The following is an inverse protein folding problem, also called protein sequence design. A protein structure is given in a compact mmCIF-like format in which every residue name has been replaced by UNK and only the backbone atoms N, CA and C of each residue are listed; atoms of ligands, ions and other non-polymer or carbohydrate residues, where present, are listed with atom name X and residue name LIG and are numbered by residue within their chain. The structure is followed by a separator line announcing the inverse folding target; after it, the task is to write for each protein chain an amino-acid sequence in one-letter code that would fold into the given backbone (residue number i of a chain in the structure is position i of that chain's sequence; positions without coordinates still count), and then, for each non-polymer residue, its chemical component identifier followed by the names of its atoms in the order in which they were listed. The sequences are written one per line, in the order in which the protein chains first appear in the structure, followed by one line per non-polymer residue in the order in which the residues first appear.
data_IF_090169708013
#
_entry.id   IF_090169708013
#
_cell.length_a   1.000
_cell.length_b   1.000
_cell.length_c   1.000
_cell.angle_alpha   90.00
_cell.angle_beta   90.00
_cell.angle_gamma   90.00
#
_symmetry.space_group_name_H-M   'P 1'
#
loop_
_entity.id
_entity.type
_entity.pdbx_description
1 polymer ?
#
# COMPACT_ATOMS: atom_id res chain seq x y z
N UNK A 1 -11.58 26.06 8.63
CA UNK A 1 -10.85 25.48 7.35
C UNK A 1 -9.60 24.93 7.08
N UNK A 2 -9.58 23.49 7.32
CA UNK A 2 -8.60 22.42 7.16
C UNK A 2 -7.85 22.63 5.75
N UNK A 3 -6.63 23.24 6.16
CA UNK A 3 -5.88 23.04 4.75
C UNK A 3 -4.55 21.55 4.88
N UNK A 4 -5.15 21.50 3.05
CA UNK A 4 -4.04 20.72 2.72
C UNK A 4 -2.60 20.35 2.98
N UNK A 5 -2.29 20.80 4.08
CA UNK A 5 -0.65 20.77 4.39
C UNK A 5 0.04 19.08 4.96
N UNK A 6 -0.48 18.37 4.78
CA UNK A 6 0.58 17.34 5.66
C UNK A 6 1.07 16.73 4.32
N UNK A 7 2.21 16.55 3.61
CA UNK A 7 2.79 16.39 2.44
C UNK A 7 3.55 14.73 3.01
N UNK A 8 2.77 14.03 2.54
CA UNK A 8 3.49 12.47 2.47
C UNK A 8 4.72 13.14 2.02
N UNK A 9 5.89 12.37 2.44
CA UNK A 9 7.35 13.19 1.53
C UNK A 9 6.88 11.71 0.25
N UNK A 10 6.88 12.18 -0.84
CA UNK A 10 6.81 11.73 -1.98
C UNK A 10 8.27 10.63 -2.12
N UNK A 11 8.34 9.27 -1.17
CA UNK A 11 9.81 8.56 -1.78
C UNK A 11 9.35 8.04 -3.05
N UNK A 12 9.31 9.02 -4.10
CA UNK A 12 9.77 8.03 -5.47
C UNK A 12 11.02 7.94 -5.60
N UNK A 13 11.63 6.29 -5.48
CA UNK A 13 12.60 6.12 -5.83
C UNK A 13 13.55 6.96 -7.17
N UNK A 14 14.88 7.94 -6.66
CA UNK A 14 15.80 8.19 -7.50
C UNK A 14 15.51 7.79 -8.83
N UNK A 15 15.04 9.00 -10.02
CA UNK A 15 15.40 8.90 -11.25
C UNK A 15 16.85 7.31 -11.61
N UNK A 16 17.26 7.40 -11.04
CA UNK A 16 18.40 6.36 -11.53
C UNK A 16 18.65 4.63 -10.96
N UNK A 17 17.26 4.56 -10.50
CA UNK A 17 16.85 3.75 -10.17
C UNK A 17 16.70 2.18 -11.32
N UNK A 18 17.38 1.31 -11.60
CA UNK A 18 16.97 0.94 -12.72
C UNK A 18 16.09 0.20 -12.16
N UNK A 19 15.32 -0.25 -13.10
CA UNK A 19 13.65 -0.81 -13.28
C UNK A 19 14.15 -2.20 -13.87
N UNK A 20 14.24 -3.01 -12.83
CA UNK A 20 14.16 -4.71 -12.72
C UNK A 20 13.63 -5.45 -14.07
N UNK A 21 13.75 -6.27 -13.99
CA UNK A 21 12.66 -6.84 -14.92
C UNK A 21 11.44 -7.30 -14.19
N UNK A 22 10.45 -7.76 -14.81
CA UNK A 22 9.10 -7.85 -13.25
C UNK A 22 9.34 -9.87 -13.29
N UNK A 23 9.96 -10.72 -14.51
CA UNK A 23 9.63 -11.77 -14.57
C UNK A 23 11.15 -12.31 -14.02
N UNK A 24 11.80 -11.48 -13.15
CA UNK A 24 13.26 -11.67 -11.99
C UNK A 24 12.95 -11.63 -10.76
N UNK A 25 11.51 -11.04 -10.21
CA UNK A 25 11.22 -10.56 -8.97
C UNK A 25 10.83 -11.74 -7.90
N UNK A 26 12.38 -11.88 -7.35
CA UNK A 26 12.29 -13.06 -6.52
C UNK A 26 11.77 -12.49 -4.99
N UNK A 27 10.87 -13.00 -5.09
CA UNK A 27 10.21 -13.01 -2.85
C UNK A 27 11.32 -13.42 -2.15
N UNK A 28 11.52 -12.49 -0.90
CA UNK A 28 12.97 -12.57 -0.25
C UNK A 28 11.61 -12.45 1.40
N UNK A 29 12.22 -13.86 2.32
CA UNK A 29 11.71 -13.61 3.38
C UNK A 29 12.14 -11.93 4.32
N UNK A 30 10.96 -11.86 5.17
CA UNK A 30 11.23 -10.54 6.05
C UNK A 30 12.72 -10.92 7.11
N UNK A 31 12.80 -12.23 7.59
CA UNK A 31 13.41 -12.60 8.32
C UNK A 31 15.02 -12.51 8.03
N UNK A 32 15.19 -12.51 6.85
CA UNK A 32 16.40 -12.55 5.94
C UNK A 32 16.83 -11.08 5.56
N UNK A 33 15.71 -10.04 5.34
CA UNK A 33 16.50 -8.88 5.10
C UNK A 33 16.15 -8.61 6.40
N UNK A 34 15.61 -8.45 7.56
CA UNK A 34 15.96 -7.67 9.03
C UNK A 34 17.13 -7.43 9.53
N UNK A 35 17.70 -8.68 9.26
CA UNK A 35 19.85 -8.64 9.41
C UNK A 35 20.36 -8.28 8.35
N UNK A 36 19.99 -7.39 7.29
CA UNK A 36 21.14 -7.01 6.65
C UNK A 36 20.63 -5.74 6.58
N UNK A 37 21.26 -4.65 7.17
CA UNK A 37 21.29 -3.32 7.22
C UNK A 37 20.90 -2.56 5.98
N UNK A 38 21.41 -3.20 4.70
CA UNK A 38 21.87 -2.55 3.88
C UNK A 38 20.59 -2.81 3.40
N UNK A 39 19.88 -3.80 3.24
CA UNK A 39 18.61 -4.12 2.41
C UNK A 39 17.41 -3.79 3.01
N UNK A 40 17.29 -3.47 4.57
CA UNK A 40 16.37 -3.33 5.47
C UNK A 40 16.77 -1.42 5.05
N UNK A 41 17.42 -0.50 5.09
CA UNK A 41 17.70 0.72 4.80
C UNK A 41 16.45 0.76 3.91
N UNK A 42 16.55 0.12 2.24
CA UNK A 42 15.86 0.19 1.04
C UNK A 42 14.31 -0.05 1.43
N UNK A 43 14.06 -0.16 2.65
CA UNK A 43 12.76 -0.35 2.96
C UNK A 43 11.76 0.71 3.93
N UNK A 44 11.18 1.36 3.42
CA UNK A 44 10.22 2.67 4.30
C UNK A 44 9.12 2.19 4.67
N UNK A 45 8.80 1.35 6.37
CA UNK A 45 7.47 1.09 6.95
C UNK A 45 6.78 2.36 6.97
N UNK A 46 5.17 2.26 6.79
CA UNK A 46 4.45 3.33 7.57
C UNK A 46 4.17 2.66 8.99
N UNK A 47 4.29 3.98 9.44
CA UNK A 47 3.75 3.85 10.97
C UNK A 47 2.18 3.29 10.91
N UNK A 48 2.10 2.66 11.93
CA UNK A 48 0.38 2.14 12.28
C UNK A 48 -0.04 3.60 12.73
N UNK A 49 -1.33 3.41 12.29
CA UNK A 49 -2.42 4.72 12.53
C UNK A 49 -2.39 5.07 13.91
N UNK A 50 -2.34 6.42 13.91
CA UNK A 50 -2.12 6.78 15.26
C UNK A 50 -3.78 7.01 16.26
N UNK A 51 -4.05 6.49 17.45
CA UNK A 51 -5.22 6.36 17.85
C UNK A 51 -6.22 7.63 17.53
N UNK A 52 -5.27 9.05 17.99
CA UNK A 52 -6.21 10.26 17.34
C UNK A 52 -6.99 10.36 16.03
N UNK A 53 -6.44 9.33 14.68
CA UNK A 53 -7.14 9.21 13.65
C UNK A 53 -7.63 8.37 13.01
N UNK A 54 -7.36 6.88 14.20
CA UNK A 54 -8.20 6.27 14.08
C UNK A 54 -9.73 6.54 14.45
N UNK A 55 -9.56 7.18 15.64
CA UNK A 55 -11.07 7.64 16.79
C UNK A 55 -11.75 8.47 15.54
N UNK A 56 -10.66 9.56 14.67
CA UNK A 56 -11.96 10.60 13.68
C UNK A 56 -12.18 9.40 12.84
N UNK A 57 -11.59 8.96 11.97
CA UNK A 57 -12.02 8.24 10.62
C UNK A 57 -13.18 7.06 11.42
N UNK A 58 -13.02 6.71 12.34
CA UNK A 58 -14.58 5.85 13.10
C UNK A 58 -15.82 6.44 13.31
N UNK A 59 -15.29 8.15 13.87
CA UNK A 59 -16.26 8.37 13.88
C UNK A 59 -16.93 9.34 13.04
N UNK A 60 -16.04 9.70 11.67
CA UNK A 60 -16.53 10.18 10.09
C UNK A 60 -17.26 9.53 9.28
N UNK A 61 -16.25 8.09 9.56
CA UNK A 61 -17.04 6.79 8.25
C UNK A 61 -17.29 6.05 8.80
N UNK A 62 -17.27 5.02 10.04
CA UNK A 62 -17.71 3.74 10.43
C UNK A 62 -18.69 3.82 10.95
N UNK A 63 -19.19 4.72 11.87
CA UNK A 63 -20.34 5.35 12.89
C UNK A 63 -20.14 4.20 14.02
N UNK A 64 -18.99 4.52 14.77
CA UNK A 64 -18.53 4.30 15.70
C UNK A 64 -18.13 2.76 15.48
N UNK A 65 -18.28 1.67 14.92
CA UNK A 65 -18.17 0.42 14.35
C UNK A 65 -16.72 0.00 14.28
N UNK A 66 -15.92 -0.50 15.71
CA UNK A 66 -14.60 -0.50 15.70
C UNK A 66 -14.17 -1.37 14.62
N UNK A 67 -14.84 -2.71 14.16
CA UNK A 67 -14.46 -3.76 13.76
C UNK A 67 -14.75 -3.60 12.09
N UNK A 68 -14.86 -2.28 11.94
CA UNK A 68 -14.53 -2.03 10.09
C UNK A 68 -13.70 -0.66 10.18
N UNK A 69 -12.74 -0.54 10.87
CA UNK A 69 -11.55 0.04 10.79
C UNK A 69 -10.43 -0.90 10.43
N UNK A 70 -10.35 -1.09 9.00
CA UNK A 70 -9.41 -1.81 8.52
C UNK A 70 -8.30 -1.61 8.27
N UNK A 71 -7.60 -0.17 8.74
CA UNK A 71 -6.19 0.38 8.45
C UNK A 71 -5.64 0.72 9.22
N UNK A 72 -5.41 0.36 10.22
CA UNK A 72 -4.77 0.72 10.91
C UNK A 72 -3.41 0.01 11.07
N UNK A 73 -3.29 -1.34 10.61
CA UNK A 73 -2.08 -1.88 9.89
C UNK A 73 -2.37 -1.91 8.54
N UNK A 74 -1.16 -0.83 7.95
CA UNK A 74 -0.83 -0.31 6.31
C UNK A 74 0.19 -0.39 5.68
N UNK A 75 0.83 -0.80 4.30
CA UNK A 75 1.24 -0.55 4.06
C UNK A 75 1.29 0.19 2.27
N UNK A 76 2.42 0.98 1.88
CA UNK A 76 2.12 1.72 0.81
C UNK A 76 3.51 0.45 -0.38
N UNK A 77 3.01 0.62 -1.21
CA UNK A 77 4.14 0.37 -2.64
C UNK A 77 4.06 0.98 -3.68
N UNK A 78 5.13 1.66 -3.88
CA UNK A 78 5.37 2.82 -4.87
C UNK A 78 6.03 2.04 -6.40
N UNK A 79 5.33 1.84 -7.47
CA UNK A 79 6.16 1.38 -8.32
C UNK A 79 6.12 2.53 -9.46
N UNK A 80 6.99 2.06 -10.47
CA UNK A 80 7.10 3.16 -11.73
C UNK A 80 6.72 2.41 -12.93
N UNK A 81 6.06 1.90 -13.36
CA UNK A 81 5.41 0.40 -14.34
C UNK A 81 4.28 0.16 -13.80
N UNK A 82 3.49 -0.19 -14.89
CA UNK A 82 2.58 -1.06 -14.70
C UNK A 82 2.76 -2.52 -14.36
N UNK A 83 3.73 -3.05 -15.00
CA UNK A 83 4.27 -4.55 -15.32
C UNK A 83 4.73 -4.84 -13.50
N UNK A 84 5.34 -4.23 -12.99
CA UNK A 84 6.14 -4.43 -11.83
C UNK A 84 4.56 -4.09 -10.73
N UNK A 85 4.11 -3.50 -10.64
CA UNK A 85 2.21 -3.60 -9.97
C UNK A 85 2.19 -5.23 -10.25
N UNK A 86 1.25 -4.99 -11.12
CA UNK A 86 0.96 -6.78 -11.57
C UNK A 86 1.24 -7.84 -10.90
N UNK A 87 2.90 -7.60 -11.64
CA UNK A 87 3.92 -8.93 -10.62
C UNK A 87 3.69 -8.81 -9.28
N UNK A 88 3.17 -7.73 -8.47
CA UNK A 88 3.74 -7.73 -6.75
C UNK A 88 2.31 -8.16 -6.72
N UNK A 89 0.78 -7.82 -7.49
CA UNK A 89 -0.36 -8.08 -7.23
C UNK A 89 -0.42 -9.96 -7.59
N UNK A 90 0.16 -10.34 -8.26
CA UNK A 90 0.14 -11.52 -8.72
C UNK A 90 1.07 -12.54 -7.54
N UNK A 91 2.37 -11.79 -7.26
CA UNK A 91 2.62 -12.24 -5.58
C UNK A 91 2.58 -12.32 -4.63
N UNK A 92 1.59 -11.64 -4.36
CA UNK A 92 0.03 -11.32 -3.34
C UNK A 92 -1.22 -12.36 -3.40
N UNK A 93 -1.15 -12.33 -4.42
CA UNK A 93 -2.23 -13.15 -4.67
C UNK A 93 -2.15 -14.94 -4.72
N UNK A 94 -0.63 -15.21 -4.83
CA UNK A 94 -0.20 -16.47 -4.80
C UNK A 94 0.53 -16.99 -3.22
N UNK A 95 0.52 -16.06 -2.71
CA UNK A 95 0.56 -16.10 -1.15
C UNK A 95 -0.37 -17.22 -0.45
N UNK A 96 -0.35 -18.26 -0.24
CA UNK A 96 -1.00 -19.10 0.97
C UNK A 96 -1.29 -18.26 2.32
N UNK A 97 -0.68 -17.56 2.72
CA UNK A 97 -0.40 -17.37 4.35
C UNK A 97 -1.65 -16.16 4.19
N UNK A 98 -2.18 -15.57 3.23
CA UNK A 98 -2.66 -14.31 2.90
C UNK A 98 -4.35 -14.15 1.78
N UNK A 99 -4.93 -14.09 2.48
CA UNK A 99 -6.31 -13.72 1.41
C UNK A 99 -6.91 -12.63 1.44
N UNK A 100 -7.03 -11.99 0.47
CA UNK A 100 -7.15 -11.00 -0.63
C UNK A 100 -8.80 -10.53 -0.07
N UNK A 101 -9.72 -9.98 0.91
CA UNK A 101 -10.85 -9.34 1.27
C UNK A 101 -11.50 -8.91 0.70
N UNK A 102 -10.48 -7.84 -0.18
CA UNK A 102 -11.01 -6.74 -0.97
C UNK A 102 -10.30 -6.07 -2.01
N UNK A 103 -10.75 -6.07 -3.22
CA UNK A 103 -9.47 -4.72 -4.04
C UNK A 103 -10.53 -3.70 -4.85
N UNK A 104 -9.71 -3.00 -4.48
CA UNK A 104 -10.52 -1.19 -5.18
C UNK A 104 -9.33 -0.60 -6.15
N UNK A 105 -9.85 -0.92 -7.26
CA UNK A 105 -9.18 -0.53 -8.67
C UNK A 105 -9.12 0.76 -9.05
N UNK A 106 -8.50 1.63 -9.25
CA UNK A 106 -8.81 2.96 -9.52
C UNK A 106 -8.05 3.16 -10.61
N UNK A 107 -7.11 1.82 -11.33
CA UNK A 107 -6.62 1.92 -12.40
C UNK A 107 -7.22 1.67 -13.42
N UNK A 108 -8.69 1.15 -13.15
CA UNK A 108 -9.43 0.41 -14.57
C UNK A 108 -10.15 1.40 -15.13
N UNK A 109 -10.11 1.19 -16.58
CA UNK A 109 -10.41 2.61 -17.34
C UNK A 109 -11.99 2.75 -17.12
N UNK A 110 -12.92 2.04 -16.81
CA UNK A 110 -14.24 2.00 -16.20
C UNK A 110 -14.00 2.92 -15.14
N UNK A 111 -12.99 3.29 -14.31
CA UNK A 111 -13.46 4.07 -12.72
C UNK A 111 -13.83 5.38 -13.30
N UNK A 112 -14.59 6.29 -12.94
CA UNK A 112 -14.64 7.51 -12.83
C UNK A 112 -13.70 7.86 -11.31
N UNK A 113 -12.54 8.50 -12.31
CA UNK A 113 -11.36 9.45 -11.65
C UNK A 113 -11.50 10.87 -11.17
N UNK A 114 -13.03 11.27 -11.47
CA UNK A 114 -13.65 12.76 -10.72
C UNK A 114 -13.94 12.36 -9.57
N UNK A 115 -14.23 11.21 -8.98
CA UNK A 115 -14.93 10.72 -7.43
C UNK A 115 -13.76 11.00 -6.80
N UNK A 116 -12.53 10.83 -7.19
CA UNK A 116 -11.14 10.70 -6.35
C UNK A 116 -10.46 11.71 -7.01
N UNK A 117 -10.49 13.10 -7.86
CA UNK A 117 -9.55 13.85 -7.83
C UNK A 117 -8.69 13.50 -8.71
N UNK A 118 -8.51 12.40 -9.37
CA UNK A 118 -7.77 11.42 -10.48
C UNK A 118 -6.31 11.36 -9.80
N UNK A 119 -6.98 10.33 -8.37
CA UNK A 119 -6.23 9.35 -7.83
C UNK A 119 -5.54 8.44 -8.39
N UNK A 120 -5.01 7.53 -8.81
CA UNK A 120 -4.43 6.20 -9.80
C UNK A 120 -3.83 5.05 -8.56
N UNK A 121 -4.85 4.26 -8.06
CA UNK A 121 -4.07 3.45 -7.16
C UNK A 121 -4.72 1.88 -7.27
N UNK A 122 -3.75 0.94 -6.36
CA UNK A 122 -4.84 -0.04 -6.15
C UNK A 122 -4.30 -0.62 -5.03
N UNK A 123 -5.94 -0.06 -3.79
CA UNK A 123 -5.83 -0.81 -2.50
C UNK A 123 -6.74 -2.08 -2.40
N UNK A 124 -5.52 -2.92 -1.28
CA UNK A 124 -5.81 -4.06 -0.93
C UNK A 124 -6.60 -4.27 0.28
N UNK A 125 -7.35 -4.63 0.85
CA UNK A 125 -7.56 -5.24 2.69
C UNK A 125 -7.17 -6.67 2.52
N UNK A 126 -5.87 -7.40 3.10
CA UNK A 126 -5.70 -8.46 3.14
C UNK A 126 -5.79 -8.83 4.74
N UNK A 127 -5.91 -10.34 5.01
CA UNK A 127 -5.79 -11.19 6.02
C UNK A 127 -5.46 -11.89 6.02
N UNK A 128 -4.19 -12.08 7.14
CA UNK A 128 -3.46 -13.40 7.60
C UNK A 128 -3.89 -14.55 7.97
N UNK A 129 -3.49 -15.73 7.59
CA UNK A 129 -4.12 -16.70 7.57
C UNK A 129 -3.55 -17.66 8.86
#
# INVERSE_FOLDING_TARGET
RWSAVDFFPSTFPPESAKIGDPSTMELEEWDRIRTDDVRKGRIVWTPIKSEMRAIEKLTRCYGRRVARLVDVCREQITFRDLDHLIACLEAIARDEEVVIERVKNRLNPAYDAVKTLGYRDVMLNLRIV
#
